data_IF_170950339977
#
_entry.id   IF_170950339977
#
_cell.length_a   1.000
_cell.length_b   1.000
_cell.length_c   1.000
_cell.angle_alpha   90.00
_cell.angle_beta   90.00
_cell.angle_gamma   90.00
#
_symmetry.space_group_name_H-M   'P 1'
#
loop_
_entity.id
_entity.type
_entity.pdbx_description
1 polymer ?
#
# COMPACT_ATOMS: atom_id res chain seq x y z
N UNK A 1 23.57 -2.15 0.86
CA UNK A 1 22.62 -2.83 1.92
C UNK A 1 21.83 -3.60 1.60
N UNK A 2 22.23 -4.76 1.46
CA UNK A 2 21.29 -6.04 0.93
C UNK A 2 19.83 -5.97 1.48
N UNK A 3 18.32 -5.25 1.20
CA UNK A 3 17.32 -5.56 1.54
C UNK A 3 16.79 -6.46 0.96
N UNK A 4 16.59 -7.59 1.97
CA UNK A 4 16.24 -8.43 2.07
C UNK A 4 14.72 -8.45 1.48
N UNK A 5 14.62 -9.29 0.60
CA UNK A 5 12.86 -9.38 -0.50
C UNK A 5 11.79 -10.36 1.09
N UNK A 6 10.98 -9.50 0.83
CA UNK A 6 9.84 -9.40 1.72
C UNK A 6 9.86 -10.69 1.82
N UNK A 7 9.69 -12.16 1.25
CA UNK A 7 9.93 -13.44 1.34
C UNK A 7 11.12 -13.83 2.60
N UNK A 8 11.76 -13.08 2.70
CA UNK A 8 12.76 -13.54 3.84
C UNK A 8 11.76 -13.81 5.36
N UNK A 9 10.91 -12.90 5.76
CA UNK A 9 10.39 -12.92 6.78
C UNK A 9 9.25 -14.19 6.34
N UNK A 10 8.59 -13.85 5.72
CA UNK A 10 7.41 -15.37 5.79
C UNK A 10 8.15 -16.57 5.78
N UNK A 11 9.32 -16.79 5.03
CA UNK A 11 9.85 -17.79 4.95
C UNK A 11 10.61 -18.34 6.59
N UNK A 12 10.98 -17.41 7.26
CA UNK A 12 11.92 -17.80 8.38
C UNK A 12 11.21 -17.67 9.53
N UNK A 13 10.01 -16.67 9.61
CA UNK A 13 8.71 -16.75 10.29
C UNK A 13 7.38 -17.56 9.75
N UNK A 14 7.67 -18.77 9.23
CA UNK A 14 6.20 -19.37 8.23
C UNK A 14 5.12 -19.50 9.33
N UNK A 15 5.45 -20.37 10.66
CA UNK A 15 4.75 -20.39 11.88
C UNK A 15 4.14 -19.59 12.30
N UNK A 16 4.49 -18.51 12.26
CA UNK A 16 4.08 -17.43 13.05
C UNK A 16 2.06 -16.56 12.74
N UNK A 17 1.89 -16.24 13.55
CA UNK A 17 0.00 -15.63 12.99
C UNK A 17 0.33 -14.62 12.15
N UNK A 18 -0.79 -14.59 11.24
CA UNK A 18 -0.64 -13.19 10.93
C UNK A 18 -1.27 -12.36 11.11
N UNK A 19 -0.78 -10.82 11.40
CA UNK A 19 -1.28 -10.16 11.91
C UNK A 19 -2.68 -9.39 10.94
N UNK A 20 -3.78 -8.41 11.37
CA UNK A 20 -4.19 -7.93 10.68
C UNK A 20 -3.62 -6.53 10.34
N UNK A 21 -2.25 -5.98 10.77
CA UNK A 21 -1.83 -4.75 9.96
C UNK A 21 -1.08 -5.65 9.08
N UNK A 22 -0.53 -6.73 9.09
CA UNK A 22 -0.08 -7.16 7.92
C UNK A 22 -0.59 -7.79 6.60
N UNK A 23 -2.02 -7.93 7.09
CA UNK A 23 -3.10 -8.23 6.13
C UNK A 23 -3.36 -7.16 5.91
N UNK A 24 -3.86 -6.30 6.16
CA UNK A 24 -3.96 -4.64 5.58
C UNK A 24 -2.86 -3.87 4.41
N UNK A 25 -1.60 -4.13 5.14
CA UNK A 25 -0.60 -3.51 4.09
C UNK A 25 -0.95 -4.32 2.97
N UNK A 26 -0.77 -5.81 3.17
CA UNK A 26 -0.70 -6.30 1.27
C UNK A 26 -1.54 -6.50 1.13
N UNK A 27 -3.04 -6.49 1.67
CA UNK A 27 -4.02 -5.80 0.90
C UNK A 27 -3.98 -4.37 0.10
N UNK A 28 -3.85 -3.24 1.04
CA UNK A 28 -3.18 -1.85 0.07
C UNK A 28 -2.55 -1.93 -1.05
N UNK A 29 -1.62 -3.11 -0.98
CA UNK A 29 -0.55 -3.44 -1.91
C UNK A 29 -1.19 -4.17 -3.51
N UNK A 30 -1.96 -4.91 -3.16
CA UNK A 30 -2.74 -5.93 -3.99
C UNK A 30 -3.34 -4.42 -4.80
N UNK A 31 -4.29 -3.80 -3.62
CA UNK A 31 -5.25 -3.10 -4.51
C UNK A 31 -4.72 -1.87 -5.38
N UNK A 32 -3.00 -1.47 -4.99
CA UNK A 32 -2.30 -0.25 -5.74
C UNK A 32 -1.78 -1.04 -6.68
N UNK A 33 -1.56 -2.07 -6.86
CA UNK A 33 -1.10 -3.24 -8.58
C UNK A 33 -2.39 -2.85 -9.44
N UNK A 34 -3.69 -3.68 -8.58
CA UNK A 34 -4.74 -3.58 -9.67
C UNK A 34 -5.23 -2.32 -10.17
N UNK A 35 -4.72 -1.14 -9.14
CA UNK A 35 -5.32 0.31 -9.90
C UNK A 35 -4.24 0.95 -10.44
N UNK A 36 -3.41 0.47 -10.70
CA UNK A 36 -2.11 0.47 -11.60
C UNK A 36 -2.16 -0.28 -13.32
N UNK A 37 -3.28 -1.01 -12.97
CA UNK A 37 -3.32 -2.42 -14.21
C UNK A 37 -2.16 -2.91 -14.37
N UNK A 38 -1.67 -3.65 -13.19
CA UNK A 38 -0.51 -4.11 -13.50
C UNK A 38 -0.95 -5.57 -12.78
N UNK A 39 -2.57 -6.01 -12.03
CA UNK A 39 -2.83 -7.36 -12.02
C UNK A 39 -4.33 -6.97 -12.53
N UNK A 40 -5.20 -8.13 -13.51
CA UNK A 40 -6.63 -8.14 -13.81
C UNK A 40 -6.96 -8.35 -12.35
N UNK A 41 -8.46 -8.26 -12.62
CA UNK A 41 -9.68 -8.31 -11.37
C UNK A 41 -9.82 -9.52 -10.87
N UNK A 42 -9.45 -11.14 -11.53
CA UNK A 42 -9.41 -12.45 -11.73
C UNK A 42 -8.78 -12.58 -10.71
N UNK A 43 -7.54 -12.38 -10.87
CA UNK A 43 -5.99 -12.61 -10.18
C UNK A 43 -5.92 -11.48 -9.06
N UNK A 44 -6.59 -10.36 -8.74
CA UNK A 44 -6.81 -9.60 -7.55
C UNK A 44 -7.79 -10.33 -6.56
N UNK A 45 -8.69 -10.87 -6.97
CA UNK A 45 -9.62 -11.46 -6.30
C UNK A 45 -9.01 -12.63 -5.41
N UNK A 46 -8.09 -13.52 -6.62
CA UNK A 46 -7.39 -14.55 -6.04
C UNK A 46 -6.91 -14.52 -4.95
N UNK A 47 -5.96 -13.76 -5.35
CA UNK A 47 -5.00 -13.14 -4.45
C UNK A 47 -5.48 -12.63 -2.83
N UNK A 48 -6.58 -12.37 -3.04
CA UNK A 48 -7.02 -11.12 -2.37
C UNK A 48 -8.02 -12.19 -0.76
N UNK A 49 -8.76 -13.06 -1.74
CA UNK A 49 -9.20 -14.62 -0.91
C UNK A 49 -7.73 -15.51 -0.32
N UNK A 50 -6.48 -15.37 -0.79
CA UNK A 50 -5.78 -16.26 -0.03
C UNK A 50 -5.51 -15.15 1.48
N UNK A 51 -5.22 -13.89 0.87
CA UNK A 51 -4.92 -12.84 1.97
C UNK A 51 -5.63 -13.36 3.16
N UNK A 52 -7.08 -13.30 3.11
CA UNK A 52 -7.91 -13.55 4.14
C UNK A 52 -8.41 -14.73 4.43
N UNK A 53 -7.68 -15.93 3.73
CA UNK A 53 -7.76 -17.35 4.33
C UNK A 53 -6.61 -17.55 5.20
N UNK A 54 -5.26 -16.81 4.81
CA UNK A 54 -4.36 -17.30 5.43
C UNK A 54 -4.10 -17.32 7.19
N UNK A 55 -3.95 -18.53 7.75
CA UNK A 55 -3.76 -17.87 9.24
C UNK A 55 -2.30 -17.89 9.47
N UNK A 56 -1.29 -18.64 8.86
CA UNK A 56 0.16 -18.40 8.96
C UNK A 56 0.73 -17.09 7.99
N UNK A 57 2.32 -16.38 8.44
CA UNK A 57 3.11 -15.87 7.32
C UNK A 57 3.30 -17.05 6.52
N UNK A 58 3.74 -18.07 6.53
CA UNK A 58 3.68 -19.26 5.31
C UNK A 58 2.91 -19.09 4.33
N UNK A 59 1.21 -19.06 4.59
CA UNK A 59 0.32 -19.28 4.01
C UNK A 59 0.58 -17.90 2.68
N UNK A 60 1.01 -16.94 3.34
CA UNK A 60 0.76 -15.18 2.13
C UNK A 60 1.67 -15.17 1.18
N UNK A 61 3.42 -16.07 1.74
CA UNK A 61 4.22 -16.52 0.64
C UNK A 61 3.88 -16.56 -1.14
N UNK A 62 2.67 -17.29 -1.76
CA UNK A 62 2.84 -16.95 -3.04
C UNK A 62 2.27 -16.07 -3.16
N UNK A 63 1.36 -15.11 -2.57
CA UNK A 63 0.92 -13.47 -3.17
C UNK A 63 1.73 -12.36 -2.68
N UNK A 64 2.84 -12.68 -1.82
CA UNK A 64 4.03 -11.98 -1.50
C UNK A 64 5.44 -11.83 -2.63
N UNK A 65 5.08 -12.99 -2.78
CA UNK A 65 6.38 -12.78 -3.79
C UNK A 65 6.14 -12.61 -5.31
N UNK A 66 5.11 -12.14 -5.69
CA UNK A 66 4.71 -11.82 -6.68
C UNK A 66 4.16 -10.18 -6.67
N UNK A 67 3.99 -9.73 -5.20
CA UNK A 67 4.08 -8.04 -5.05
C UNK A 67 5.17 -7.60 -5.58
N UNK A 68 5.08 -6.39 -6.38
CA UNK A 68 6.28 -5.21 -6.45
C UNK A 68 6.89 -4.85 -5.49
N UNK A 69 8.25 -4.89 -4.97
CA UNK A 69 8.69 -4.23 -4.00
C UNK A 69 8.30 -3.00 -3.52
N UNK A 70 7.86 -2.67 -2.29
CA UNK A 70 7.94 -0.77 -1.85
C UNK A 70 8.45 -0.38 -2.37
N UNK A 71 8.67 0.67 -2.99
CA UNK A 71 10.17 1.52 -2.91
C UNK A 71 10.26 2.00 -2.00
N UNK A 72 11.73 1.37 -1.43
CA UNK A 72 12.15 1.67 0.19
C UNK A 72 12.95 2.84 -0.22
N UNK A 73 12.56 3.97 -0.98
CA UNK A 73 12.98 5.47 -1.15
C UNK A 73 12.14 6.02 -0.13
N UNK A 74 12.19 5.56 1.32
CA UNK A 74 12.48 6.98 2.01
C UNK A 74 13.17 8.19 1.65
N UNK A 75 12.99 8.91 1.08
CA UNK A 75 13.59 9.97 0.69
C UNK A 75 13.63 10.90 2.22
N UNK A 76 14.90 10.81 2.75
CA UNK A 76 14.90 10.64 4.20
C UNK A 76 13.71 12.65 4.30
N UNK A 77 13.21 13.15 5.16
CA UNK A 77 12.53 14.26 5.12
C UNK A 77 13.01 15.58 5.16
N UNK A 78 14.76 15.12 5.30
CA UNK A 78 15.92 16.10 5.03
C UNK A 78 15.66 16.45 3.32
N UNK A 79 15.13 15.62 2.71
CA UNK A 79 15.25 15.85 0.73
C UNK A 79 14.25 15.65 0.11
N UNK A 80 13.43 15.81 1.01
CA UNK A 80 11.94 16.10 0.39
C UNK A 80 11.58 17.62 0.55
N UNK A 81 12.40 18.44 1.38
CA UNK A 81 12.38 20.05 0.80
C UNK A 81 13.39 20.35 -0.38
N UNK A 82 13.51 20.65 -1.14
CA UNK A 82 14.48 21.20 -1.72
C UNK A 82 14.90 20.69 -3.09
N UNK A 83 14.53 19.60 -3.88
CA UNK A 83 14.63 19.14 -5.18
C UNK A 83 14.14 19.79 -6.49
N UNK A 84 13.45 20.74 -6.16
CA UNK A 84 12.31 21.44 -7.44
C UNK A 84 12.27 22.80 -6.78
N UNK A 85 13.34 23.72 -7.80
CA UNK A 85 12.92 24.93 -8.05
C UNK A 85 13.12 26.19 -6.70
N UNK A 86 14.84 25.68 -6.36
CA UNK A 86 15.25 27.04 -6.13
C UNK A 86 16.59 26.86 -6.63
N UNK A 87 16.94 27.80 -7.06
CA UNK A 87 18.60 27.66 -8.49
C UNK A 87 19.00 29.02 -7.08
N UNK A 88 19.22 28.54 -5.97
CA UNK A 88 20.20 29.76 -5.46
C UNK A 88 21.82 29.32 -5.14
N UNK A 89 22.46 30.11 -5.84
CA UNK A 89 23.97 30.31 -5.85
C UNK A 89 24.74 29.99 -4.51
N UNK A 90 25.62 29.22 -4.46
CA UNK A 90 26.18 28.92 -3.43
C UNK A 90 26.89 30.72 -2.54
N UNK A 91 25.76 31.08 -1.42
CA UNK A 91 26.48 31.71 -0.77
C UNK A 91 24.97 32.11 -0.29
N UNK A 92 23.88 32.66 -0.68
CA UNK A 92 22.42 33.13 0.14
C UNK A 92 21.71 32.27 0.63
N UNK A 93 20.84 32.38 1.48
CA UNK A 93 20.04 31.65 2.73
C UNK A 93 18.49 31.67 1.78
N UNK A 94 17.60 30.50 1.42
CA UNK A 94 16.21 30.48 1.04
C UNK A 94 15.39 31.02 2.46
N UNK A 95 14.23 31.14 1.75
CA UNK A 95 13.72 31.82 2.99
C UNK A 95 12.03 30.64 3.07
N UNK A 96 11.95 30.61 4.09
CA UNK A 96 10.93 29.63 4.88
C UNK A 96 9.89 29.94 4.91
N UNK A 97 8.98 29.19 4.02
CA UNK A 97 7.61 29.45 4.10
C UNK A 97 7.03 28.48 4.47
N UNK A 98 5.68 28.69 5.93
CA UNK A 98 5.49 27.88 6.71
C UNK A 98 4.41 27.59 5.42
N UNK A 99 4.08 25.94 5.56
CA UNK A 99 3.22 25.37 4.92
C UNK A 99 2.10 24.53 5.95
N UNK A 100 0.71 25.14 6.11
CA UNK A 100 0.02 24.34 7.00
C UNK A 100 -0.51 23.58 6.19
N UNK A 101 -0.38 21.95 6.72
CA UNK A 101 -1.13 20.97 6.29
C UNK A 101 -2.50 20.17 6.51
N UNK A 102 -3.16 20.48 5.41
CA UNK A 102 -4.93 19.76 5.51
C UNK A 102 -4.45 18.84 5.17
N UNK A 103 -4.55 17.92 5.50
CA UNK A 103 -4.51 16.16 5.23
C UNK A 103 -5.87 16.04 4.21
N UNK A 104 -5.59 16.14 2.82
CA UNK A 104 -6.79 16.13 1.81
C UNK A 104 -6.92 14.60 2.17
N UNK A 105 -7.65 13.75 2.91
CA UNK A 105 -8.90 12.25 3.14
C UNK A 105 -9.01 12.39 1.60
N UNK A 106 -8.55 11.56 0.34
CA UNK A 106 -8.50 11.05 -0.91
C UNK A 106 -8.41 9.55 -0.33
N UNK A 107 -9.54 8.99 0.30
CA UNK A 107 -9.63 7.32 0.38
C UNK A 107 -11.24 6.80 0.58
N UNK A 108 -11.73 8.09 0.74
CA UNK A 108 -13.45 7.48 0.94
C UNK A 108 -14.38 7.14 -0.31
N UNK A 109 -14.19 7.39 -1.23
CA UNK A 109 -15.22 7.19 -2.32
C UNK A 109 -15.03 5.73 -2.73
N UNK A 110 -14.12 4.90 -2.89
CA UNK A 110 -14.33 3.63 -3.10
C UNK A 110 -14.88 2.67 -1.98
N UNK A 111 -14.74 3.22 -0.50
CA UNK A 111 -15.87 2.36 0.36
C UNK A 111 -16.92 2.61 0.38
N UNK A 112 -17.30 4.01 -0.14
CA UNK A 112 -18.44 4.31 -0.23
C UNK A 112 -19.57 3.68 -1.35
N UNK A 113 -18.88 3.71 -2.66
CA UNK A 113 -19.30 2.76 -3.50
C UNK A 113 -19.72 1.36 -3.83
N UNK A 114 -18.92 0.79 -2.90
CA UNK A 114 -19.10 -0.37 -2.53
C UNK A 114 -19.98 -0.63 -1.44
N UNK A 115 -20.10 -0.17 -0.59
CA UNK A 115 -21.48 -0.11 0.37
C UNK A 115 -22.61 -0.07 -0.18
N UNK A 116 -22.95 1.07 -0.76
CA UNK A 116 -24.15 1.72 -1.69
C UNK A 116 -24.73 0.55 -2.73
N UNK A 117 -23.45 0.13 -3.21
CA UNK A 117 -24.06 -0.81 -3.65
C UNK A 117 -24.86 -2.52 -3.22
N UNK A 118 -24.41 -2.34 -2.56
CA UNK A 118 -24.55 -3.76 -1.38
C UNK A 118 -26.18 -3.42 -0.82
N UNK A 119 -26.19 -2.19 -0.43
CA UNK A 119 -27.46 -1.83 -0.04
C UNK A 119 -28.50 -2.53 -1.15
N UNK A 120 -28.10 -1.74 -2.78
CA UNK A 120 -28.82 -2.09 -3.74
C UNK A 120 -29.40 -2.83 -3.85
N UNK A 121 -28.40 -4.17 -3.84
CA UNK A 121 -28.79 -5.76 -4.07
C UNK A 121 -29.55 -5.97 -2.68
N UNK A 122 -29.25 -5.60 -1.38
CA UNK A 122 -30.22 -6.00 -0.44
C UNK A 122 -32.00 -5.90 -0.76
N UNK A 123 -31.45 -4.64 -1.09
CA UNK A 123 -33.31 -3.67 -1.23
C UNK A 123 -33.79 -4.38 -2.28
N UNK A 124 -33.29 -4.95 -3.78
CA UNK A 124 -34.33 -5.54 -4.52
C UNK A 124 -33.88 -7.00 -4.50
N UNK A 125 -34.06 -7.32 -3.70
CA UNK A 125 -33.92 -8.95 -2.89
C UNK A 125 -35.10 -9.14 -1.94
N UNK A 126 -35.68 -8.37 -1.64
CA UNK A 126 -36.68 -7.61 -0.85
C UNK A 126 -38.15 -8.24 -1.22
#
# INVERSE_FOLDING_TARGET
MNELPLSSKYRTNAADDVTEDERADIADRLAAQFVDGALNQDDYLAKLNIVYSAETLGDLVPVVQDLTPKPSHNVPEIVQTESSQIEVEPGELGEVKTKSSTMAAVGGILLLMVVAALILVLLMNL
#
